data_IF_711294629118
#
_entry.id   IF_711294629118
#
_cell.length_a   1.000
_cell.length_b   1.000
_cell.length_c   1.000
_cell.angle_alpha   90.00
_cell.angle_beta   90.00
_cell.angle_gamma   90.00
#
_symmetry.space_group_name_H-M   'P 1'
#
loop_
_entity.id
_entity.type
_entity.pdbx_description
1 polymer ?
#
# COMPACT_ATOMS: atom_id res chain seq x y z
N UNK A 1 17.96 -25.26 22.78
CA UNK A 1 18.37 -24.85 21.63
C UNK A 1 16.95 -25.26 20.70
N UNK A 2 16.51 -26.17 20.59
CA UNK A 2 15.32 -26.91 19.67
C UNK A 2 14.38 -25.49 19.92
N UNK A 3 13.52 -25.35 20.60
CA UNK A 3 13.06 -24.23 20.73
C UNK A 3 13.17 -23.11 20.10
N UNK A 4 14.55 -22.36 20.20
CA UNK A 4 15.14 -21.47 20.04
C UNK A 4 15.22 -21.86 17.80
N UNK A 5 15.22 -22.84 17.62
CA UNK A 5 15.65 -23.30 16.02
C UNK A 5 14.12 -23.41 15.58
N UNK A 6 13.29 -24.11 16.07
CA UNK A 6 11.60 -23.28 15.51
C UNK A 6 11.36 -21.93 15.46
N UNK A 7 11.40 -21.45 16.41
CA UNK A 7 11.13 -20.36 16.09
C UNK A 7 11.63 -18.94 15.16
N UNK A 8 12.97 -19.55 14.69
CA UNK A 8 13.69 -18.73 14.25
C UNK A 8 13.57 -19.03 12.77
N UNK A 9 13.36 -20.89 12.30
CA UNK A 9 12.29 -21.50 11.55
C UNK A 9 11.12 -21.13 10.76
N UNK A 10 10.35 -20.28 11.53
CA UNK A 10 8.82 -19.73 12.00
C UNK A 10 9.14 -18.31 11.34
N UNK A 11 9.88 -17.66 11.84
CA UNK A 11 10.46 -16.70 11.68
C UNK A 11 10.61 -16.00 10.27
N UNK A 12 11.78 -16.81 9.53
CA UNK A 12 12.29 -17.39 8.39
C UNK A 12 11.30 -17.13 7.08
N UNK A 13 10.09 -18.45 7.87
CA UNK A 13 9.12 -18.91 7.22
C UNK A 13 8.20 -18.09 6.84
N UNK A 14 8.26 -16.97 8.12
CA UNK A 14 6.97 -15.56 7.66
C UNK A 14 7.64 -14.41 6.57
N UNK A 15 8.55 -13.87 7.20
CA UNK A 15 9.23 -12.97 6.68
C UNK A 15 9.44 -13.51 4.70
N UNK A 16 9.83 -14.82 4.25
CA UNK A 16 9.70 -15.30 2.95
C UNK A 16 8.52 -14.88 2.56
N UNK A 17 7.41 -15.39 3.66
CA UNK A 17 6.04 -15.25 3.09
C UNK A 17 5.84 -13.62 2.69
N UNK A 18 6.00 -13.16 3.77
CA UNK A 18 5.70 -11.70 3.25
C UNK A 18 6.15 -11.13 2.39
N UNK A 19 7.34 -11.07 2.02
CA UNK A 19 8.14 -10.70 1.07
C UNK A 19 7.55 -11.52 -0.39
N UNK A 20 7.30 -12.68 -0.24
CA UNK A 20 6.57 -13.14 -1.58
C UNK A 20 4.85 -12.75 -1.61
N UNK A 21 4.25 -12.16 -0.63
CA UNK A 21 3.05 -11.85 -1.10
C UNK A 21 2.94 -10.16 -0.90
N UNK A 22 3.97 -9.39 -1.05
CA UNK A 22 4.13 -8.21 -1.47
C UNK A 22 5.05 -8.06 -2.63
N UNK A 23 5.96 -8.82 -3.36
CA UNK A 23 7.35 -8.69 -4.21
C UNK A 23 6.08 -9.04 -5.83
N UNK A 24 5.63 -10.20 -5.51
CA UNK A 24 4.61 -11.30 -6.45
C UNK A 24 3.39 -11.09 -6.41
N UNK A 25 2.68 -11.49 -5.03
CA UNK A 25 1.10 -12.16 -5.07
C UNK A 25 0.43 -10.83 -5.35
N UNK A 26 0.43 -9.48 -4.62
CA UNK A 26 0.15 -8.31 -5.07
C UNK A 26 0.11 -7.63 -6.07
N UNK A 27 1.23 -7.20 -7.03
CA UNK A 27 1.11 -7.09 -8.22
C UNK A 27 0.69 -7.89 -8.87
N UNK A 28 0.29 -9.49 -9.28
CA UNK A 28 -0.31 -10.57 -10.04
C UNK A 28 -1.90 -10.04 -9.61
N UNK A 29 -2.17 -10.06 -7.98
CA UNK A 29 -4.11 -9.99 -7.90
C UNK A 29 -3.84 -8.68 -8.44
N UNK A 30 -3.61 -7.33 -8.19
CA UNK A 30 -3.79 -6.26 -8.82
C UNK A 30 -3.85 -6.09 -10.16
N UNK A 31 -2.88 -6.69 -10.87
CA UNK A 31 -3.15 -7.07 -12.46
C UNK A 31 -4.25 -8.04 -12.92
N UNK A 32 -4.80 -8.85 -12.38
CA UNK A 32 -5.44 -9.39 -12.33
C UNK A 32 -7.14 -9.20 -12.45
N UNK A 33 -7.13 -8.45 -11.39
CA UNK A 33 -8.37 -7.94 -10.69
C UNK A 33 -9.07 -6.68 -11.24
N UNK A 34 -8.14 -5.82 -11.67
CA UNK A 34 -8.25 -4.58 -12.33
C UNK A 34 -9.04 -5.05 -13.84
N UNK A 35 -7.82 -5.98 -14.17
CA UNK A 35 -8.51 -6.49 -15.84
C UNK A 35 -9.86 -7.39 -15.81
N UNK A 36 -10.17 -7.57 -14.73
CA UNK A 36 -11.51 -8.34 -14.41
C UNK A 36 -12.80 -7.41 -14.84
N UNK A 37 -12.18 -6.56 -13.68
CA UNK A 37 -13.41 -5.47 -13.39
C UNK A 37 -13.30 -4.16 -14.41
N UNK A 38 -14.28 -3.81 -15.43
CA UNK A 38 -14.26 -2.87 -16.48
C UNK A 38 -15.34 -1.55 -15.71
N UNK A 39 -14.87 -0.60 -14.94
CA UNK A 39 -16.05 0.78 -14.51
C UNK A 39 -14.97 1.86 -14.27
N UNK A 40 -15.73 3.01 -14.85
CA UNK A 40 -15.38 4.36 -15.01
C UNK A 40 -14.85 4.61 -13.48
N UNK A 41 -13.73 5.29 -13.07
CA UNK A 41 -13.19 6.02 -11.92
C UNK A 41 -13.19 7.38 -12.03
N UNK A 42 -13.75 8.35 -11.11
CA UNK A 42 -13.62 9.64 -10.76
C UNK A 42 -12.53 10.44 -11.49
N UNK A 43 -13.09 11.34 -12.97
CA UNK A 43 -11.45 11.68 -13.62
C UNK A 43 -10.62 12.82 -12.37
N UNK A 44 -11.10 13.67 -11.23
CA UNK A 44 -10.82 14.31 -10.21
C UNK A 44 -9.81 13.16 -9.73
N UNK A 45 -10.14 12.18 -9.42
CA UNK A 45 -9.18 11.48 -8.42
C UNK A 45 -8.22 10.95 -9.16
N UNK A 46 -8.49 10.60 -10.92
CA UNK A 46 -6.91 10.23 -11.38
C UNK A 46 -6.07 11.25 -12.01
N UNK A 47 -6.55 12.44 -11.75
CA UNK A 47 -5.94 13.79 -12.18
C UNK A 47 -5.34 13.84 -10.56
N UNK A 48 -5.38 13.27 -9.17
CA UNK A 48 -4.43 13.50 -8.31
C UNK A 48 -3.59 12.78 -7.98
N UNK A 49 -3.95 11.42 -8.49
CA UNK A 49 -3.27 9.95 -8.69
C UNK A 49 -2.43 10.36 -9.35
N UNK A 50 -2.18 10.82 -10.54
CA UNK A 50 -1.18 11.15 -11.56
C UNK A 50 -0.15 12.47 -11.05
N UNK A 51 -0.76 13.43 -10.27
CA UNK A 51 -0.29 14.25 -9.67
C UNK A 51 0.93 13.64 -8.97
N UNK A 52 0.26 12.86 -8.28
CA UNK A 52 1.05 12.00 -6.88
C UNK A 52 2.25 11.31 -7.37
N UNK A 53 1.85 10.16 -8.58
CA UNK A 53 3.12 9.66 -8.98
C UNK A 53 4.12 10.35 -9.87
N UNK A 54 3.41 11.50 -10.21
CA UNK A 54 4.56 12.62 -10.66
C UNK A 54 5.86 13.09 -10.10
N UNK A 55 4.95 13.39 -8.94
CA UNK A 55 5.74 14.02 -7.53
C UNK A 55 6.61 12.95 -7.22
N UNK A 56 6.02 12.16 -6.95
CA UNK A 56 7.03 10.44 -6.45
C UNK A 56 8.22 10.62 -7.24
N UNK A 57 8.18 10.31 -8.75
CA UNK A 57 9.27 10.08 -9.96
C UNK A 57 10.22 11.52 -9.75
N UNK A 58 9.63 12.52 -9.19
CA UNK A 58 10.71 13.74 -9.25
C UNK A 58 12.17 13.87 -9.27
N UNK A 59 12.30 12.91 -8.24
CA UNK A 59 13.85 12.65 -7.88
C UNK A 59 14.23 11.98 -8.90
N UNK A 60 13.70 10.92 -9.58
CA UNK A 60 14.42 10.43 -10.96
C UNK A 60 14.52 10.47 -12.22
N UNK A 61 14.43 11.65 -12.46
CA UNK A 61 14.36 12.81 -13.82
C UNK A 61 16.06 13.09 -13.42
N UNK A 62 16.27 13.02 -14.28
CA UNK A 62 18.35 13.80 -14.73
C UNK A 62 17.90 15.67 -15.14
N UNK A 63 19.16 15.97 -14.53
CA UNK A 63 18.78 17.57 -14.38
C UNK A 63 18.42 18.25 -15.75
N UNK A 64 18.53 17.26 -17.23
CA UNK A 64 18.32 17.92 -18.64
C UNK A 64 16.75 17.78 -18.42
N UNK A 65 16.49 16.91 -18.40
CA UNK A 65 14.69 16.91 -17.92
C UNK A 65 14.01 17.62 -17.63
N UNK A 66 14.66 17.54 -16.17
CA UNK A 66 14.11 18.90 -15.20
C UNK A 66 14.29 20.51 -16.14
N UNK A 67 15.43 21.01 -16.33
CA UNK A 67 15.62 21.99 -17.22
C UNK A 67 14.68 22.16 -18.57
N UNK A 68 14.77 21.33 -19.24
CA UNK A 68 13.84 20.97 -19.92
C UNK A 68 12.18 21.38 -19.33
N UNK A 69 11.38 20.76 -18.83
CA UNK A 69 10.09 20.84 -17.89
C UNK A 69 10.50 22.42 -17.14
N UNK A 70 11.39 22.61 -16.85
CA UNK A 70 11.42 24.17 -16.54
C UNK A 70 10.94 25.76 -18.08
N UNK A 71 11.56 24.79 -18.86
CA UNK A 71 11.66 25.82 -20.42
C UNK A 71 10.58 25.56 -20.90
N UNK A 72 9.67 24.24 -20.57
CA UNK A 72 8.79 23.87 -21.88
C UNK A 72 7.51 23.21 -21.16
N UNK A 73 6.68 23.61 -20.88
CA UNK A 73 5.09 23.66 -20.88
C UNK A 73 4.17 22.29 -20.74
N UNK A 74 5.01 21.90 -22.11
CA UNK A 74 4.19 21.09 -22.97
C UNK A 74 5.15 19.86 -23.11
N UNK A 75 6.08 19.91 -22.67
CA UNK A 75 7.15 18.45 -22.06
C UNK A 75 6.71 18.40 -20.83
N UNK A 76 6.66 19.34 -19.64
CA UNK A 76 6.12 19.00 -18.29
C UNK A 76 5.28 18.00 -18.60
N UNK A 77 3.67 18.55 -19.28
CA UNK A 77 1.92 18.39 -19.28
C UNK A 77 2.93 16.66 -19.98
N UNK A 78 3.20 16.56 -21.09
CA UNK A 78 3.55 15.13 -21.77
C UNK A 78 4.17 13.94 -20.77
N UNK A 79 4.87 14.51 -20.16
CA UNK A 79 5.34 13.77 -19.19
C UNK A 79 4.42 13.08 -18.36
N UNK A 80 3.78 14.38 -17.48
CA UNK A 80 3.06 13.76 -16.69
C UNK A 80 1.76 12.93 -16.85
N UNK A 81 1.28 13.31 -18.55
CA UNK A 81 0.57 12.31 -19.06
C UNK A 81 0.65 11.41 -19.32
N UNK A 82 2.15 11.01 -18.98
CA UNK A 82 2.33 9.48 -19.29
C UNK A 82 1.99 7.84 -17.80
N UNK A 83 1.65 8.80 -16.92
CA UNK A 83 1.07 8.45 -15.62
C UNK A 83 0.01 8.05 -15.77
N UNK A 84 -1.17 8.32 -16.63
CA UNK A 84 -2.64 8.21 -16.68
C UNK A 84 -2.83 6.74 -16.44
N UNK A 85 -2.38 5.86 -17.38
CA UNK A 85 -3.05 4.72 -17.33
C UNK A 85 -2.27 4.43 -15.85
N UNK A 86 -1.38 4.20 -15.03
CA UNK A 86 -0.54 3.55 -14.22
C UNK A 86 -1.74 4.37 -13.27
N UNK A 87 -2.18 5.62 -13.00
CA UNK A 87 -3.08 6.24 -12.04
C UNK A 87 -4.32 5.55 -11.85
N UNK A 88 -5.06 5.26 -13.47
CA UNK A 88 -6.28 4.90 -13.78
C UNK A 88 -6.44 3.72 -12.95
N UNK A 89 -5.23 2.69 -13.15
CA UNK A 89 -5.47 1.05 -12.32
C UNK A 89 -5.16 1.78 -10.97
N UNK A 90 -4.52 2.40 -10.29
CA UNK A 90 -4.28 2.54 -9.26
C UNK A 90 -5.26 2.70 -8.49
N UNK A 91 -6.45 4.03 -9.07
CA UNK A 91 -7.45 4.17 -8.54
C UNK A 91 -8.36 3.09 -8.62
N UNK A 92 -8.55 2.50 -9.79
CA UNK A 92 -9.43 1.17 -9.71
C UNK A 92 -9.46 -0.10 -8.28
N UNK A 93 -7.69 0.08 -8.18
CA UNK A 93 -7.38 -1.14 -7.13
C UNK A 93 -7.99 -0.55 -5.97
N UNK A 94 -7.56 0.37 -5.65
CA UNK A 94 -8.26 1.09 -4.15
C UNK A 94 -9.41 1.06 -3.97
N UNK A 95 -10.47 1.58 -5.35
CA UNK A 95 -11.59 0.68 -5.34
C UNK A 95 -12.47 -0.46 -4.94
N UNK A 96 -11.77 -0.90 -5.80
CA UNK A 96 -11.78 -2.29 -5.05
C UNK A 96 -11.12 -3.19 -4.17
N UNK A 97 -10.38 -2.38 -3.84
CA UNK A 97 -9.80 -2.90 -2.15
C UNK A 97 -10.63 -2.78 -0.74
N UNK A 98 -11.33 -1.10 -1.13
CA UNK A 98 -12.28 -0.70 -0.49
C UNK A 98 -13.66 -1.29 -0.33
N UNK A 99 -14.24 -2.14 -1.48
CA UNK A 99 -15.62 -2.51 -1.63
C UNK A 99 -15.26 -4.51 -0.93
N UNK A 100 -14.12 -5.01 -1.40
CA UNK A 100 -13.40 -6.04 -1.04
C UNK A 100 -13.66 -6.21 0.54
N UNK A 101 -12.96 -5.42 1.18
CA UNK A 101 -12.57 -5.07 2.79
C UNK A 101 -13.58 -4.55 3.05
N UNK A 102 -14.45 -3.93 2.58
CA UNK A 102 -16.17 -3.56 2.99
C UNK A 102 -17.03 -5.14 3.35
N UNK A 103 -17.07 -5.98 2.21
CA UNK A 103 -17.38 -7.08 2.20
C UNK A 103 -16.77 -8.33 3.73
N UNK A 104 -15.55 -8.35 3.48
CA UNK A 104 -15.05 -9.10 4.59
C UNK A 104 -15.31 -8.40 5.98
N UNK A 105 -15.92 -7.18 5.96
CA UNK A 105 -15.61 -6.95 7.18
C UNK A 105 -14.48 -6.08 7.73
N UNK A 106 -13.61 -6.09 7.12
CA UNK A 106 -12.13 -5.52 7.64
C UNK A 106 -11.98 -4.28 7.39
N UNK A 107 -11.62 -3.58 9.38
CA UNK A 107 -11.71 -2.79 9.53
C UNK A 107 -10.72 -2.48 10.06
N UNK A 108 -10.42 -0.88 10.15
CA UNK A 108 -8.92 -0.44 11.19
C UNK A 108 -9.86 0.79 12.04
N UNK A 109 -9.92 0.42 13.42
CA UNK A 109 -10.33 1.34 14.59
C UNK A 109 -9.47 2.56 14.71
N UNK A 110 -10.00 3.86 15.08
CA UNK A 110 -8.61 4.60 15.21
C UNK A 110 -7.96 4.11 16.29
N UNK A 111 -8.00 3.74 17.44
CA UNK A 111 -6.68 3.15 18.35
C UNK A 111 -5.35 2.52 17.65
N UNK A 112 -6.29 1.73 16.47
CA UNK A 112 -4.93 0.66 15.87
C UNK A 112 -4.28 1.39 14.86
N UNK A 113 -5.02 2.81 14.68
CA UNK A 113 -4.30 3.27 13.18
C UNK A 113 -3.25 4.50 14.04
N UNK A 114 -3.82 5.16 15.60
CA UNK A 114 -3.14 5.59 16.21
C UNK A 114 -1.40 5.10 17.22
N UNK A 115 -2.27 3.79 17.23
CA UNK A 115 -1.00 2.30 17.95
C UNK A 115 0.19 2.42 16.49
N UNK A 116 -0.08 2.66 15.50
CA UNK A 116 1.06 2.25 14.13
C UNK A 116 1.14 3.48 14.36
N UNK A 117 1.20 4.74 14.41
CA UNK A 117 2.14 5.87 14.42
C UNK A 117 2.53 5.98 15.51
N UNK A 118 2.20 5.65 16.21
CA UNK A 118 3.04 5.50 17.84
C UNK A 118 3.94 4.80 17.53
N UNK A 119 4.06 3.85 16.76
CA UNK A 119 5.13 2.86 16.94
C UNK A 119 6.22 2.80 15.74
N UNK A 120 5.57 3.65 14.40
CA UNK A 120 6.41 4.33 13.53
C UNK A 120 7.50 5.28 13.97
N UNK A 121 6.89 6.08 14.90
CA UNK A 121 7.63 7.14 15.72
C UNK A 121 8.38 6.63 16.71
N UNK A 122 8.39 5.88 17.27
CA UNK A 122 9.19 4.98 18.58
C UNK A 122 10.54 4.70 17.02
N UNK A 123 10.01 4.08 16.41
CA UNK A 123 11.15 2.82 15.50
C UNK A 123 11.89 4.28 15.38
N UNK A 124 11.62 5.46 15.07
CA UNK A 124 12.16 6.37 14.30
C UNK A 124 12.90 8.05 15.38
N UNK A 125 12.42 7.36 16.66
CA UNK A 125 13.29 8.35 17.62
C UNK A 125 12.71 9.78 17.73
N UNK A 126 11.39 9.91 17.25
CA UNK A 126 10.13 11.00 16.99
C UNK A 126 9.51 10.69 18.14
N UNK A 127 8.97 12.00 19.05
CA UNK A 127 7.88 12.08 19.96
C UNK A 127 6.64 11.56 19.35
N UNK A 128 6.08 10.68 19.94
CA UNK A 128 4.90 9.87 19.00
C UNK A 128 3.10 11.03 18.90
N UNK A 129 3.51 12.26 20.33
CA UNK A 129 2.17 13.09 19.91
C UNK A 129 2.45 14.30 18.97
N UNK A 130 3.48 14.33 18.76
CA UNK A 130 4.00 15.44 17.83
C UNK A 130 3.95 14.86 16.02
N UNK A 131 4.43 13.27 16.50
CA UNK A 131 4.30 12.79 14.93
C UNK A 131 2.97 12.48 14.58
N UNK A 132 1.85 12.39 15.69
CA UNK A 132 0.67 12.46 15.13
C UNK A 132 -0.12 13.62 14.68
N UNK A 133 0.18 14.69 15.81
CA UNK A 133 -0.01 15.97 15.35
C UNK A 133 0.31 16.40 13.97
N UNK A 134 1.28 16.23 13.50
CA UNK A 134 2.18 16.68 12.01
C UNK A 134 1.22 15.82 10.90
N UNK A 135 0.83 14.59 11.29
CA UNK A 135 0.26 13.55 10.38
C UNK A 135 -1.24 14.12 10.19
N UNK A 136 -1.81 14.28 11.26
CA UNK A 136 -3.12 14.89 11.29
C UNK A 136 -3.27 16.36 10.39
N UNK A 137 -2.19 17.25 10.87
CA UNK A 137 -2.35 18.65 10.05
C UNK A 137 -1.49 18.58 8.31
N UNK A 138 -0.95 17.65 8.09
CA UNK A 138 -0.85 17.11 6.87
C UNK A 138 -1.77 16.57 6.52
N UNK A 139 -2.53 15.83 6.98
CA UNK A 139 -4.56 15.15 6.33
C UNK A 139 -3.72 13.82 6.01
N UNK A 140 -2.89 13.17 5.94
CA UNK A 140 -2.31 12.12 5.78
C UNK A 140 -2.70 10.69 6.66
N UNK A 141 -3.12 10.89 7.69
CA UNK A 141 -3.65 9.53 8.11
C UNK A 141 -4.98 8.42 7.55
N UNK A 142 -5.86 9.21 6.77
CA UNK A 142 -6.77 9.01 5.97
C UNK A 142 -5.98 7.40 5.06
N UNK A 143 -4.99 7.95 4.31
CA UNK A 143 -4.14 7.24 3.74
C UNK A 143 -3.51 6.29 4.20
N UNK A 144 -2.72 6.36 5.26
CA UNK A 144 -2.54 5.36 6.43
C UNK A 144 -3.45 4.15 6.58
N UNK A 145 -4.82 4.93 7.66
CA UNK A 145 -5.93 4.12 7.59
C UNK A 145 -6.26 2.71 6.25
N UNK A 146 -6.00 3.65 5.21
CA UNK A 146 -6.25 2.66 3.95
C UNK A 146 -5.11 1.90 3.70
N UNK A 147 -3.91 1.72 3.70
CA UNK A 147 -3.33 1.21 3.73
C UNK A 147 -2.91 -0.19 4.78
N UNK A 148 -3.33 0.09 5.78
CA UNK A 148 -3.55 -0.63 6.97
C UNK A 148 -4.66 -1.57 6.52
N UNK A 149 -5.93 -1.18 6.36
CA UNK A 149 -7.05 -1.42 5.66
C UNK A 149 -6.28 -2.75 4.35
N UNK A 150 -5.49 -2.41 3.46
CA UNK A 150 -5.16 -3.27 2.86
C UNK A 150 -3.88 -4.21 2.96
N UNK A 151 -3.44 -3.80 3.92
CA UNK A 151 -2.63 -4.88 4.47
C UNK A 151 -3.23 -6.23 5.20
N UNK A 152 -4.39 -5.61 6.13
CA UNK A 152 -5.09 -6.66 6.56
C UNK A 152 -6.05 -7.49 5.95
N UNK A 153 -6.06 -6.85 4.60
CA UNK A 153 -7.17 -7.78 3.30
C UNK A 153 -6.33 -8.60 2.75
N UNK A 154 -4.80 -8.21 2.26
CA UNK A 154 -4.01 -8.97 1.71
C UNK A 154 -3.27 -10.09 2.69
N UNK A 155 -3.32 -9.55 4.26
CA UNK A 155 -2.73 -11.27 4.84
C UNK A 155 -3.92 -11.83 5.37
N UNK A 156 -5.16 -11.58 5.16
CA UNK A 156 -6.27 -12.53 5.33
C UNK A 156 -6.25 -13.29 3.90
N UNK A 157 -6.27 -12.93 2.92
CA UNK A 157 -6.67 -13.24 1.64
C UNK A 157 -5.23 -14.68 1.12
N UNK A 158 -4.22 -13.73 1.91
CA UNK A 158 -2.96 -15.10 1.76
C UNK A 158 -2.24 -15.44 2.69
N UNK A 159 -3.01 -15.61 3.92
CA UNK A 159 -2.62 -16.61 4.88
C UNK A 159 -2.06 -17.71 4.82
N UNK A 160 -1.12 -17.84 5.03
CA UNK A 160 -0.26 -19.24 5.44
C UNK A 160 -1.49 -20.32 6.00
N UNK A 161 -2.01 -21.14 5.37
CA UNK A 161 -2.81 -21.93 6.05
C UNK A 161 -1.88 -23.17 6.83
N UNK A 162 -1.96 -22.70 8.27
CA UNK A 162 -1.37 -23.07 8.88
C UNK A 162 -1.76 -24.89 8.95
N UNK A 163 -1.23 -25.77 8.74
CA UNK A 163 -1.55 -27.15 9.18
C UNK A 163 -2.34 -27.54 9.86
N UNK A 164 -3.85 -27.24 9.89
CA UNK A 164 -4.89 -28.22 11.20
C UNK A 164 -5.11 -29.28 9.91
N UNK A 165 -4.14 -30.13 10.20
CA UNK A 165 -4.27 -31.66 10.10
C UNK A 165 -3.26 -31.81 11.02
N UNK A 166 -3.76 -32.04 12.18
CA UNK A 166 -3.80 -33.39 13.05
C UNK A 166 -4.28 -33.16 14.78
N UNK A 167 -5.54 -33.22 14.92
CA UNK A 167 -6.15 -33.32 16.05
C UNK A 167 -7.82 -33.98 15.77
N UNK A 168 -7.99 -34.78 15.22
CA UNK A 168 -9.09 -35.71 14.79
C UNK A 168 -8.86 -37.17 14.91
N UNK A 169 -8.60 -37.84 15.96
CA UNK A 169 -8.01 -39.18 15.99
C UNK A 169 -7.87 -39.14 17.82
N UNK A 170 -8.47 -39.10 18.12
CA UNK A 170 -8.44 -40.35 19.59
C UNK A 170 -9.91 -39.66 20.32
#
# INVERSE_FOLDING_TARGET
VELFEERLKEQIKAEKHAKNVNEELKPKFADAIVAKFNFDVPKNIVEQEMDMQFRSAWSSFTPEQMAKFREDKDALTKQRETYRDDAVKSVKLTFIIDELARRRDIKVSDQELIQAVYFEAYRSGIDPKQHLENYKNQGILPAIKMSMIEEKLFNEMFALKSDKKEKKAE
#
